data_IF_388354012889
#
_entry.id   IF_388354012889
#
_cell.length_a   1.000
_cell.length_b   1.000
_cell.length_c   1.000
_cell.angle_alpha   90.00
_cell.angle_beta   90.00
_cell.angle_gamma   90.00
#
_symmetry.space_group_name_H-M   'P 1'
#
loop_
_entity.id
_entity.type
_entity.pdbx_description
1 polymer ?
#
# COMPACT_ATOMS: atom_id res chain seq x y z
N UNK A 1 -3.62 -6.02 6.16
CA UNK A 1 -2.63 -5.00 5.72
C UNK A 1 -3.22 -4.29 4.72
N UNK A 2 -2.92 -2.45 4.49
CA UNK A 2 -3.74 -1.66 3.46
C UNK A 2 -2.42 -0.81 3.19
N UNK A 3 -2.18 -0.93 2.35
CA UNK A 3 -1.11 -0.46 1.46
C UNK A 3 -1.43 1.17 0.92
N UNK A 4 -0.56 2.68 1.14
CA UNK A 4 -1.27 3.82 0.67
C UNK A 4 0.05 4.41 -0.10
N UNK A 5 0.03 4.98 -1.35
CA UNK A 5 0.78 5.82 -2.01
C UNK A 5 0.10 7.25 -1.43
N UNK A 6 0.94 8.30 -1.18
CA UNK A 6 0.71 9.56 -0.61
C UNK A 6 -0.48 9.54 0.17
N UNK A 7 -0.65 9.11 1.18
CA UNK A 7 -2.01 8.61 2.11
C UNK A 7 -2.94 8.30 1.43
N UNK A 8 -3.28 7.89 -0.05
CA UNK A 8 -4.37 7.43 -0.71
C UNK A 8 -4.19 6.09 -0.56
N UNK A 9 -5.26 5.04 -0.17
CA UNK A 9 -5.35 3.51 -0.39
C UNK A 9 -4.94 3.06 -1.96
N UNK A 10 -4.36 1.95 -2.01
CA UNK A 10 -4.40 1.42 -3.58
C UNK A 10 -5.49 0.62 -4.03
N UNK A 11 -5.35 1.06 -5.01
CA UNK A 11 -7.24 0.04 -5.37
C UNK A 11 -6.93 -0.68 -6.14
N UNK A 12 -7.94 -1.68 -6.52
CA UNK A 12 -7.99 -2.85 -7.82
C UNK A 12 -8.23 -2.59 -8.79
N UNK A 13 -8.77 -2.51 -10.36
CA UNK A 13 -9.12 -1.95 -11.53
C UNK A 13 -10.72 -1.52 -11.39
N UNK A 14 -11.21 -2.17 -10.31
CA UNK A 14 -12.81 -1.89 -10.17
C UNK A 14 -12.48 -0.85 -9.22
N UNK A 15 -11.71 0.14 -8.67
CA UNK A 15 -11.62 0.98 -7.55
C UNK A 15 -11.88 0.63 -6.31
N UNK A 16 -11.69 -0.86 -5.90
CA UNK A 16 -11.81 -1.21 -4.38
C UNK A 16 -10.52 -1.35 -3.89
N UNK A 17 -10.48 -0.99 -2.44
CA UNK A 17 -9.52 -0.68 -1.81
C UNK A 17 -8.77 -2.24 -1.59
N UNK A 18 -7.42 -2.58 -1.95
CA UNK A 18 -6.97 -3.61 -1.91
C UNK A 18 -6.25 -4.17 0.05
N UNK A 19 -7.01 -5.46 0.48
CA UNK A 19 -6.64 -5.52 1.88
C UNK A 19 -5.93 -6.96 1.80
N UNK A 20 -4.69 -6.61 1.94
CA UNK A 20 -3.45 -7.75 1.51
C UNK A 20 -4.04 -8.77 2.72
N UNK A 21 -3.98 -9.47 2.73
CA UNK A 21 -3.28 -10.65 4.06
C UNK A 21 -2.07 -10.70 4.25
N UNK A 22 -2.23 -11.03 5.21
CA UNK A 22 -0.83 -11.58 5.97
C UNK A 22 -0.76 -13.00 6.31
N UNK A 23 0.76 -13.70 5.81
CA UNK A 23 0.53 -15.30 5.51
C UNK A 23 2.12 -15.36 5.85
N UNK A 24 2.26 -16.59 6.64
CA UNK A 24 3.67 -16.43 7.11
C UNK A 24 4.26 -15.20 7.70
N UNK A 25 3.70 -14.58 8.43
CA UNK A 25 4.21 -12.75 8.49
C UNK A 25 4.81 -11.62 7.81
N UNK A 26 4.11 -11.70 6.40
CA UNK A 26 4.17 -11.61 4.90
C UNK A 26 2.73 -10.99 4.72
N UNK A 27 2.73 -9.56 4.06
CA UNK A 27 1.83 -9.64 3.35
C UNK A 27 2.56 -8.81 1.85
N UNK A 28 1.88 -8.63 0.93
CA UNK A 28 2.43 -8.95 0.21
C UNK A 28 1.27 -8.70 -0.78
N UNK A 29 1.30 -7.36 -2.52
CA UNK A 29 0.36 -6.65 -3.09
C UNK A 29 0.98 -6.57 -4.56
N UNK A 30 0.36 -7.22 -5.72
CA UNK A 30 0.66 -6.94 -6.40
C UNK A 30 0.07 -5.46 -6.99
N UNK A 31 0.32 -4.97 -7.73
CA UNK A 31 0.12 -3.18 -8.12
C UNK A 31 0.79 -2.84 -9.26
N UNK A 32 -0.21 -3.00 -10.37
CA UNK A 32 0.29 -2.23 -11.45
C UNK A 32 0.49 0.00 -10.92
N UNK A 33 1.91 -0.02 -11.27
CA UNK A 33 1.95 1.51 -11.38
C UNK A 33 1.20 2.24 -12.38
N UNK A 34 0.04 3.32 -12.43
CA UNK A 34 -0.51 3.38 -13.16
C UNK A 34 -0.14 4.39 -14.37
N UNK A 35 0.28 4.86 -15.42
CA UNK A 35 0.99 5.40 -16.76
C UNK A 35 1.15 6.98 -15.97
N UNK A 36 -0.14 7.37 -15.64
CA UNK A 36 0.05 8.69 -15.04
C UNK A 36 0.62 9.09 -14.06
N UNK A 37 0.94 8.22 -13.31
CA UNK A 37 1.93 8.68 -12.36
C UNK A 37 3.34 9.42 -12.75
N UNK A 38 3.38 10.51 -12.22
CA UNK A 38 4.79 11.35 -12.80
C UNK A 38 5.83 10.34 -11.96
N UNK A 39 7.27 10.97 -12.58
CA UNK A 39 8.55 10.22 -11.98
C UNK A 39 8.96 11.59 -11.18
N UNK A 40 8.93 10.87 -9.93
CA UNK A 40 9.12 11.58 -8.97
C UNK A 40 9.23 10.44 -7.64
N UNK A 41 9.51 11.28 -6.35
CA UNK A 41 9.32 10.46 -4.98
C UNK A 41 7.85 10.37 -4.85
N UNK A 42 7.60 9.09 -3.87
CA UNK A 42 6.07 9.46 -3.28
C UNK A 42 6.10 8.72 -1.93
N UNK A 43 5.54 8.98 -1.18
CA UNK A 43 5.36 8.11 0.21
C UNK A 43 4.90 6.91 -0.06
N UNK A 44 5.28 5.81 0.40
CA UNK A 44 4.54 4.49 0.51
C UNK A 44 4.36 3.73 1.92
N UNK A 45 3.36 3.90 2.05
CA UNK A 45 2.99 3.72 3.80
C UNK A 45 2.39 2.35 3.77
N UNK A 46 2.80 1.55 4.53
CA UNK A 46 1.99 0.07 5.10
C UNK A 46 1.50 0.09 6.23
N UNK A 47 0.10 0.01 6.42
CA UNK A 47 -0.65 -0.04 7.83
C UNK A 47 -0.76 -1.14 7.98
N UNK A 48 -0.87 -1.58 9.16
CA UNK A 48 -1.42 -3.06 9.42
C UNK A 48 -2.27 -2.38 10.56
N UNK A 49 -3.70 -3.61 10.55
CA UNK A 49 -5.40 -3.07 10.81
C UNK A 49 -5.44 -4.23 11.28
N UNK A 50 -5.55 -4.45 12.62
CA UNK A 50 -6.58 -6.07 13.13
C UNK A 50 -7.50 -5.26 14.46
N UNK A 51 -8.18 -6.20 14.52
CA UNK A 51 -9.46 -6.03 16.06
C UNK A 51 -8.51 -6.39 17.15
N UNK A 52 -7.45 -7.11 16.94
CA UNK A 52 -6.60 -8.02 18.44
C UNK A 52 -5.21 -7.15 18.37
N UNK A 53 -4.83 -6.12 17.75
CA UNK A 53 -3.57 -5.51 17.90
C UNK A 53 -3.93 -4.17 17.46
N UNK A 54 -2.92 -3.27 17.98
CA UNK A 54 -2.95 -1.79 18.00
C UNK A 54 -2.13 -1.66 16.47
N UNK A 55 -2.97 -0.31 15.84
CA UNK A 55 -2.07 -0.39 14.60
C UNK A 55 -0.97 0.49 14.35
N UNK A 56 -0.40 -0.77 13.49
CA UNK A 56 1.10 -0.32 13.10
C UNK A 56 1.04 0.33 11.68
N UNK A 57 2.15 1.05 11.75
CA UNK A 57 2.42 2.02 10.05
C UNK A 57 4.25 2.21 10.06
N UNK A 58 4.56 1.69 9.12
CA UNK A 58 6.09 2.24 8.39
C UNK A 58 5.70 2.71 7.02
N UNK A 59 6.20 3.91 7.23
CA UNK A 59 6.50 4.40 5.59
C UNK A 59 7.88 4.40 5.18
N UNK A 60 7.88 4.76 3.65
CA UNK A 60 9.26 4.81 2.97
C UNK A 60 9.37 5.18 1.56
N UNK A 61 10.09 5.92 1.16
CA UNK A 61 10.14 6.13 -0.25
C UNK A 61 9.80 5.25 -1.78
N UNK A 62 9.17 5.71 -2.34
CA UNK A 62 8.72 4.84 -3.32
C UNK A 62 9.65 5.83 -4.59
N UNK A 63 10.55 5.69 -4.96
CA UNK A 63 10.76 6.56 -6.48
C UNK A 63 10.68 6.07 -7.81
N UNK A 64 9.45 6.87 -8.55
CA UNK A 64 9.30 6.47 -9.90
C UNK A 64 10.07 7.57 -11.09
N UNK A 65 10.61 6.21 -11.59
CA UNK A 65 11.76 6.92 -12.76
C UNK A 65 11.26 6.43 -14.12
#
# INVERSE_FOLDING_TARGET
MVFKINGKSIKDANGKVIYAKVVNNQASVEYAIPADMKAKDYQLTAVFISTDYERLEDTKTLTVI
#
